data_IF_064149488074
#
_entry.id   IF_064149488074
#
_cell.length_a   1.000
_cell.length_b   1.000
_cell.length_c   1.000
_cell.angle_alpha   90.00
_cell.angle_beta   90.00
_cell.angle_gamma   90.00
#
_symmetry.space_group_name_H-M   'P 1'
#
loop_
_entity.id
_entity.type
_entity.pdbx_description
1 polymer ?
#
# COMPACT_ATOMS: atom_id res chain seq x y z
N UNK A 1 79.41 -13.99 30.87
CA UNK A 1 79.33 -15.42 32.16
C UNK A 1 77.63 -15.33 32.30
N UNK A 2 77.01 -16.26 31.86
CA UNK A 2 75.05 -16.32 31.83
C UNK A 2 74.55 -15.68 32.68
N UNK A 3 73.52 -15.46 32.21
CA UNK A 3 72.10 -15.95 32.86
C UNK A 3 71.26 -15.21 32.24
N UNK A 4 70.11 -16.49 31.84
CA UNK A 4 68.52 -16.04 31.52
C UNK A 4 67.46 -15.97 32.77
N UNK A 5 66.79 -15.64 32.91
CA UNK A 5 65.31 -15.71 32.75
C UNK A 5 64.22 -14.68 32.95
N UNK A 6 62.71 -15.08 32.44
CA UNK A 6 61.65 -14.85 32.71
C UNK A 6 60.85 -13.67 33.45
N UNK A 7 59.94 -13.02 32.67
CA UNK A 7 58.61 -13.25 32.68
C UNK A 7 57.51 -12.78 31.69
N UNK A 8 56.91 -13.08 31.26
CA UNK A 8 55.88 -12.66 30.28
C UNK A 8 54.47 -12.30 31.23
N UNK A 9 53.63 -11.35 30.95
CA UNK A 9 52.80 -10.62 31.27
C UNK A 9 51.80 -10.39 30.06
N UNK A 10 50.67 -10.84 29.34
CA UNK A 10 49.99 -10.52 28.16
C UNK A 10 48.94 -9.74 28.58
N UNK A 11 48.08 -8.85 27.65
CA UNK A 11 46.82 -8.03 27.56
C UNK A 11 45.79 -9.02 26.99
N UNK A 12 44.55 -9.13 28.06
CA UNK A 12 43.42 -10.13 27.73
C UNK A 12 42.64 -10.08 26.58
N UNK A 13 42.72 -10.81 25.66
CA UNK A 13 42.25 -11.11 24.46
C UNK A 13 40.25 -11.52 24.69
N UNK A 14 39.32 -10.56 24.50
CA UNK A 14 38.16 -11.37 24.96
C UNK A 14 37.31 -12.70 23.46
N UNK A 15 37.84 -13.74 24.00
CA UNK A 15 36.95 -14.92 23.40
C UNK A 15 35.78 -14.64 23.06
N UNK A 16 34.96 -14.15 22.00
CA UNK A 16 33.61 -14.56 21.54
C UNK A 16 33.43 -16.01 21.42
N UNK A 17 32.90 -16.30 22.56
CA UNK A 17 32.16 -17.59 22.51
C UNK A 17 30.61 -17.85 21.58
N UNK A 18 30.87 -18.32 20.33
CA UNK A 18 29.60 -18.96 19.28
C UNK A 18 29.22 -19.81 20.03
N UNK A 19 28.02 -19.93 20.60
CA UNK A 19 27.80 -21.68 20.51
C UNK A 19 27.42 -22.07 18.88
N UNK A 20 28.16 -22.77 17.81
CA UNK A 20 27.59 -23.61 16.73
C UNK A 20 26.27 -24.54 17.81
N UNK A 21 25.48 -24.92 16.41
CA UNK A 21 24.06 -25.52 17.45
C UNK A 21 23.03 -24.64 17.97
N UNK A 22 22.58 -23.41 16.98
CA UNK A 22 20.51 -23.02 17.22
C UNK A 22 20.13 -24.09 16.30
N UNK A 23 19.72 -25.26 16.59
CA UNK A 23 18.61 -26.05 15.89
C UNK A 23 17.59 -25.20 16.52
N UNK A 24 16.86 -24.42 15.13
CA UNK A 24 15.62 -24.35 15.33
C UNK A 24 14.94 -25.15 14.27
N UNK A 25 14.04 -25.92 14.92
CA UNK A 25 12.68 -27.01 14.60
C UNK A 25 11.04 -26.68 14.22
N UNK A 26 11.08 -24.94 14.62
CA UNK A 26 10.25 -24.10 14.38
C UNK A 26 9.79 -23.69 12.76
N UNK A 27 10.97 -23.92 12.01
CA UNK A 27 10.38 -23.37 10.65
C UNK A 27 10.40 -24.75 9.69
N UNK A 28 9.98 -25.56 10.11
CA UNK A 28 10.19 -27.02 9.05
C UNK A 28 9.12 -28.22 9.51
N UNK A 29 8.11 -27.34 9.42
CA UNK A 29 6.23 -28.49 9.46
C UNK A 29 6.26 -28.23 8.56
N UNK A 30 6.19 -28.93 7.04
CA UNK A 30 5.65 -28.89 6.05
C UNK A 30 6.11 -30.48 5.73
N UNK A 31 4.59 -31.69 5.69
CA UNK A 31 4.71 -32.63 5.66
C UNK A 31 5.67 -33.29 4.49
N UNK A 32 6.24 -34.34 4.90
CA UNK A 32 7.20 -34.77 3.87
C UNK A 32 6.35 -35.98 2.50
N UNK A 33 5.22 -35.73 2.17
CA UNK A 33 4.54 -36.18 1.19
C UNK A 33 3.85 -35.73 0.02
N UNK A 34 5.27 -35.25 -0.50
CA UNK A 34 4.17 -35.10 -2.11
C UNK A 34 6.24 -34.82 -2.91
N UNK A 35 6.54 -35.59 -3.36
CA UNK A 35 8.27 -35.56 -3.53
C UNK A 35 7.59 -36.00 -5.10
N UNK A 36 7.28 -35.02 -5.81
CA UNK A 36 6.57 -34.99 -7.53
C UNK A 36 8.28 -35.12 -8.12
N UNK A 37 8.35 -35.71 -8.79
CA UNK A 37 9.91 -36.09 -9.25
C UNK A 37 10.30 -34.67 -10.15
N UNK A 38 11.12 -33.94 -9.97
CA UNK A 38 11.26 -32.93 -11.18
C UNK A 38 12.23 -33.25 -12.18
N UNK A 39 10.86 -33.45 -13.26
CA UNK A 39 11.60 -33.89 -14.84
C UNK A 39 11.41 -32.32 -15.20
N UNK A 40 12.61 -32.10 -15.13
CA UNK A 40 13.18 -30.91 -15.86
C UNK A 40 12.80 -31.18 -17.66
N UNK A 41 11.85 -30.52 -17.91
CA UNK A 41 11.39 -30.63 -19.20
C UNK A 41 12.56 -29.55 -20.17
N UNK A 42 13.50 -29.68 -20.65
CA UNK A 42 14.17 -28.61 -20.95
C UNK A 42 12.92 -28.51 -22.71
N UNK A 43 12.22 -27.54 -22.54
CA UNK A 43 11.45 -27.18 -23.76
C UNK A 43 12.61 -26.07 -24.67
N UNK A 44 12.65 -26.93 -25.38
CA UNK A 44 13.56 -26.17 -26.33
C UNK A 44 13.01 -24.59 -26.50
N UNK A 45 13.57 -23.07 -26.05
CA UNK A 45 12.86 -21.99 -26.30
C UNK A 45 13.38 -21.70 -27.77
N UNK A 46 11.52 -21.52 -28.54
CA UNK A 46 11.71 -21.13 -29.51
C UNK A 46 12.19 -19.35 -29.53
N UNK A 47 12.69 -18.79 -30.56
CA UNK A 47 13.29 -17.41 -30.55
C UNK A 47 11.93 -16.67 -30.45
N UNK A 48 11.60 -15.82 -29.23
CA UNK A 48 10.29 -14.45 -29.26
C UNK A 48 9.85 -15.07 -27.62
N UNK A 49 9.85 -15.66 -26.95
CA UNK A 49 9.74 -15.77 -25.33
C UNK A 49 10.85 -14.95 -24.87
N UNK A 50 10.59 -13.79 -24.52
CA UNK A 50 11.57 -12.78 -23.83
C UNK A 50 10.85 -13.83 -22.07
N UNK A 51 11.48 -14.50 -21.07
CA UNK A 51 11.41 -14.98 -19.94
C UNK A 51 10.81 -13.64 -19.07
N UNK A 52 9.86 -13.89 -18.60
CA UNK A 52 8.67 -13.25 -18.13
C UNK A 52 9.54 -12.52 -16.71
N UNK A 53 10.50 -12.91 -16.32
CA UNK A 53 11.13 -12.57 -14.76
C UNK A 53 12.36 -12.00 -15.73
N UNK A 54 13.20 -12.11 -16.83
CA UNK A 54 14.38 -11.56 -17.47
C UNK A 54 14.46 -9.92 -17.04
N UNK A 55 15.50 -9.67 -16.92
CA UNK A 55 15.55 -8.04 -16.86
C UNK A 55 16.28 -7.58 -18.03
N UNK A 56 16.01 -5.96 -18.53
CA UNK A 56 17.41 -5.73 -19.68
C UNK A 56 18.50 -5.35 -18.69
N UNK A 57 19.17 -5.42 -19.59
CA UNK A 57 20.87 -5.11 -19.11
C UNK A 57 21.25 -4.19 -20.56
N UNK A 58 20.43 -3.88 -20.99
CA UNK A 58 21.08 -3.16 -22.41
C UNK A 58 21.32 -1.30 -21.78
N UNK A 59 22.41 -0.78 -21.72
CA UNK A 59 22.67 0.55 -21.41
C UNK A 59 22.48 1.73 -22.49
N UNK A 60 22.46 1.26 -23.92
CA UNK A 60 22.14 1.68 -25.10
C UNK A 60 20.97 2.71 -25.15
N UNK A 61 21.19 3.67 -25.42
CA UNK A 61 19.60 4.48 -25.19
C UNK A 61 19.56 4.86 -26.26
N UNK A 62 19.74 4.57 -27.44
CA UNK A 62 18.89 4.60 -29.01
C UNK A 62 18.13 2.76 -28.88
N UNK A 63 18.32 2.01 -28.02
CA UNK A 63 17.84 0.83 -27.99
C UNK A 63 16.01 1.38 -27.71
N UNK A 64 15.90 2.11 -26.60
CA UNK A 64 14.74 3.30 -25.77
C UNK A 64 14.20 3.81 -26.99
N UNK A 65 15.05 4.56 -27.58
CA UNK A 65 14.47 5.41 -28.57
C UNK A 65 13.81 4.23 -29.78
N UNK A 66 14.23 3.31 -30.29
CA UNK A 66 13.41 1.96 -31.13
C UNK A 66 12.63 1.47 -30.64
N UNK A 67 12.63 1.28 -29.37
CA UNK A 67 11.05 1.08 -28.45
C UNK A 67 9.87 2.01 -28.41
N UNK A 68 10.82 3.34 -28.59
CA UNK A 68 9.57 4.29 -28.29
C UNK A 68 8.84 4.63 -29.87
N UNK A 69 9.98 4.04 -30.72
CA UNK A 69 9.51 4.34 -32.12
C UNK A 69 8.48 3.59 -32.68
N UNK A 70 8.27 2.45 -32.57
CA UNK A 70 7.74 1.08 -32.03
C UNK A 70 6.56 0.85 -31.22
N UNK A 71 6.51 1.92 -30.04
CA UNK A 71 5.20 1.96 -29.22
C UNK A 71 3.95 2.13 -30.05
N UNK A 72 3.28 1.30 -29.53
CA UNK A 72 1.45 1.71 -30.39
C UNK A 72 1.10 2.18 -29.01
N UNK A 73 0.34 3.18 -28.82
CA UNK A 73 0.22 3.87 -28.18
C UNK A 73 -1.53 4.29 -27.38
N UNK A 74 -1.83 3.37 -26.24
CA UNK A 74 -3.39 3.33 -25.65
C UNK A 74 -2.87 4.13 -24.56
N UNK A 75 -4.77 4.30 -24.35
CA UNK A 75 -5.45 5.35 -23.40
C UNK A 75 -4.90 5.10 -22.29
N UNK A 76 -3.97 4.10 -21.53
CA UNK A 76 -3.35 4.19 -20.17
C UNK A 76 -1.86 5.00 -20.40
N UNK A 77 -1.26 5.61 -21.67
CA UNK A 77 -0.38 6.06 -22.29
C UNK A 77 -0.67 8.25 -21.70
N UNK A 78 -2.13 8.25 -21.65
CA UNK A 78 -2.10 9.05 -21.17
C UNK A 78 -2.26 9.63 -19.97
N UNK A 79 -1.60 8.56 -19.22
CA UNK A 79 -0.90 9.23 -17.88
C UNK A 79 0.49 9.72 -17.53
N UNK A 80 1.13 9.63 -18.56
CA UNK A 80 2.42 10.01 -19.30
C UNK A 80 2.59 11.72 -19.38
N UNK A 81 1.44 12.27 -20.29
CA UNK A 81 0.81 13.38 -20.44
C UNK A 81 0.73 14.03 -19.09
N UNK A 82 -0.09 13.56 -18.13
CA UNK A 82 -0.31 14.20 -16.86
C UNK A 82 0.83 14.49 -16.34
N UNK A 83 1.60 13.40 -15.84
CA UNK A 83 2.88 13.57 -15.21
C UNK A 83 3.78 14.52 -16.13
N UNK A 84 3.96 14.54 -17.48
CA UNK A 84 4.62 15.38 -18.11
C UNK A 84 4.13 16.87 -17.79
N UNK A 85 3.03 17.52 -17.49
CA UNK A 85 2.47 18.39 -17.46
C UNK A 85 2.58 18.86 -15.85
N UNK A 86 2.61 17.99 -15.12
CA UNK A 86 2.62 18.45 -13.27
C UNK A 86 4.26 18.42 -13.61
N UNK A 87 5.39 17.99 -14.17
CA UNK A 87 6.71 18.26 -13.94
C UNK A 87 7.33 19.47 -14.48
N UNK A 88 6.63 19.77 -15.92
CA UNK A 88 6.07 21.06 -16.64
C UNK A 88 5.51 22.32 -15.59
N UNK A 89 4.77 22.17 -14.67
CA UNK A 89 4.07 22.84 -13.56
C UNK A 89 5.25 23.24 -12.75
N UNK A 90 6.11 21.84 -12.28
CA UNK A 90 6.87 21.87 -10.80
C UNK A 90 7.87 22.87 -11.27
N UNK A 91 8.83 22.43 -12.52
CA UNK A 91 9.43 23.14 -13.50
C UNK A 91 9.66 25.25 -13.24
N UNK A 92 8.31 25.68 -13.86
CA UNK A 92 7.76 26.56 -13.65
C UNK A 92 7.46 27.27 -12.60
N UNK A 93 7.33 26.95 -11.68
CA UNK A 93 6.74 27.28 -9.97
C UNK A 93 8.38 27.15 -9.29
N UNK A 94 8.96 26.70 -9.60
CA UNK A 94 10.25 26.18 -8.85
C UNK A 94 11.23 27.41 -9.19
N UNK A 95 12.35 28.28 -8.35
CA UNK A 95 13.11 29.07 -8.44
C UNK A 95 13.64 29.26 -10.05
N UNK A 96 14.37 30.02 -10.78
CA UNK A 96 14.80 29.93 -11.98
C UNK A 96 16.61 29.64 -11.60
N UNK A 97 16.82 28.34 -12.33
CA UNK A 97 17.52 27.40 -12.22
C UNK A 97 18.34 26.80 -13.46
N UNK A 98 18.11 27.62 -14.83
CA UNK A 98 17.88 27.05 -16.03
C UNK A 98 19.13 25.65 -16.60
N UNK A 99 20.47 26.11 -16.03
CA UNK A 99 21.06 24.63 -16.27
C UNK A 99 20.78 23.60 -15.19
N UNK A 100 20.61 23.44 -14.34
CA UNK A 100 20.00 23.03 -13.46
C UNK A 100 18.57 22.15 -13.67
N UNK A 101 17.53 22.85 -14.33
CA UNK A 101 16.37 21.93 -15.12
C UNK A 101 16.95 21.56 -16.03
N UNK A 102 17.72 22.19 -17.08
CA UNK A 102 17.80 21.26 -17.95
C UNK A 102 19.06 20.02 -18.14
N UNK A 103 19.73 20.31 -17.30
CA UNK A 103 20.81 18.74 -16.82
C UNK A 103 19.84 18.01 -16.14
N UNK A 104 18.75 18.04 -15.02
CA UNK A 104 17.40 17.40 -14.71
C UNK A 104 16.92 16.63 -15.87
N UNK A 105 16.00 17.03 -16.94
CA UNK A 105 15.26 16.79 -17.89
C UNK A 105 16.63 16.06 -18.98
N UNK A 106 17.84 16.14 -19.41
CA UNK A 106 18.61 15.27 -19.78
C UNK A 106 19.24 13.92 -19.10
N UNK A 107 18.91 14.71 -18.02
CA UNK A 107 19.79 12.82 -17.40
C UNK A 107 17.98 12.27 -16.91
N UNK A 108 17.18 12.96 -16.73
CA UNK A 108 15.64 11.69 -16.85
C UNK A 108 15.58 11.53 -18.12
N UNK A 109 15.74 11.83 -19.24
CA UNK A 109 15.40 11.37 -20.26
C UNK A 109 16.55 10.20 -20.65
N UNK A 110 17.71 10.12 -20.37
CA UNK A 110 19.10 8.94 -20.79
C UNK A 110 18.68 8.18 -19.63
N UNK A 111 17.93 8.26 -18.34
CA UNK A 111 17.54 7.32 -17.91
C UNK A 111 16.23 6.13 -18.16
N UNK A 112 15.62 7.02 -19.03
CA UNK A 112 14.27 6.52 -19.49
C UNK A 112 14.59 5.73 -20.83
N UNK A 113 15.36 6.32 -21.41
CA UNK A 113 16.20 5.61 -22.33
C UNK A 113 16.90 4.82 -22.95
N UNK A 114 17.65 4.09 -21.41
CA UNK A 114 18.26 3.04 -21.77
C UNK A 114 17.22 2.17 -20.73
N UNK A 115 17.23 0.72 -21.53
CA UNK A 115 16.31 -0.36 -21.06
C UNK A 115 16.68 -0.78 -19.50
N UNK A 116 18.36 -0.55 -19.14
CA UNK A 116 18.19 -1.55 -17.80
C UNK A 116 18.34 -0.40 -16.41
N UNK A 117 17.93 0.92 -17.26
CA UNK A 117 17.67 1.69 -16.10
C UNK A 117 15.83 1.54 -15.99
N UNK A 118 15.28 1.83 -17.34
CA UNK A 118 14.06 2.43 -17.69
C UNK A 118 12.99 1.07 -16.95
N UNK A 119 13.35 0.21 -16.82
CA UNK A 119 12.47 -0.93 -16.12
C UNK A 119 12.24 -0.47 -14.64
N UNK A 120 13.42 0.00 -14.15
CA UNK A 120 13.10 0.76 -12.60
C UNK A 120 12.64 1.84 -12.46
N UNK A 121 12.96 3.03 -13.59
CA UNK A 121 12.20 4.56 -13.66
C UNK A 121 10.98 4.30 -14.05
N UNK A 122 10.58 4.27 -15.19
CA UNK A 122 9.40 4.58 -15.71
C UNK A 122 8.30 3.78 -15.19
N UNK A 123 7.86 2.92 -14.19
CA UNK A 123 7.14 2.61 -13.38
C UNK A 123 7.59 3.20 -12.29
N UNK A 124 8.07 3.78 -11.89
CA UNK A 124 8.52 5.12 -10.65
C UNK A 124 8.48 5.97 -10.82
N UNK A 125 8.17 6.89 -12.41
CA UNK A 125 8.32 7.87 -12.41
C UNK A 125 6.71 8.39 -11.69
N UNK A 126 6.39 8.44 -11.53
CA UNK A 126 4.81 8.70 -10.54
C UNK A 126 5.09 9.21 -9.29
N UNK A 127 5.95 8.20 -8.67
CA UNK A 127 6.89 8.66 -7.11
C UNK A 127 7.82 9.87 -7.03
N UNK A 128 8.64 9.87 -8.78
CA UNK A 128 9.60 10.95 -8.60
C UNK A 128 8.93 12.18 -8.74
N UNK A 129 7.70 12.85 -9.96
CA UNK A 129 6.74 13.08 -10.00
C UNK A 129 6.48 13.58 -8.97
N UNK A 130 5.65 12.70 -7.78
CA UNK A 130 5.22 13.36 -6.71
C UNK A 130 6.03 13.86 -5.44
N UNK A 131 7.15 13.71 -5.73
CA UNK A 131 8.69 13.82 -4.80
C UNK A 131 8.84 15.87 -5.09
N UNK A 132 8.90 15.56 -6.71
CA UNK A 132 9.91 17.44 -7.53
C UNK A 132 8.15 17.88 -7.17
N UNK A 133 6.95 17.30 -7.45
CA UNK A 133 6.13 18.14 -7.13
C UNK A 133 5.34 18.72 -5.34
N UNK A 134 5.48 17.79 -4.84
CA UNK A 134 5.94 18.24 -3.19
C UNK A 134 6.70 19.08 -2.92
N UNK A 135 8.17 19.00 -3.44
CA UNK A 135 9.00 20.08 -2.82
C UNK A 135 8.67 21.35 -3.21
N UNK A 136 8.33 21.11 -4.84
CA UNK A 136 8.26 22.63 -5.74
C UNK A 136 6.86 23.20 -5.24
N UNK A 137 6.14 22.62 -4.60
CA UNK A 137 4.43 22.82 -3.96
C UNK A 137 4.70 24.51 -2.92
N UNK A 138 6.14 24.41 -2.39
CA UNK A 138 6.51 25.77 -1.45
C UNK A 138 6.46 26.88 -2.09
N UNK A 139 7.08 27.12 -3.64
CA UNK A 139 6.81 28.12 -4.22
C UNK A 139 6.08 28.66 -4.87
N UNK A 140 4.94 28.21 -4.37
CA UNK A 140 3.36 28.78 -5.34
C UNK A 140 3.33 29.82 -4.28
N UNK A 141 2.97 31.04 -5.12
CA UNK A 141 2.82 32.41 -4.59
C UNK A 141 1.45 32.47 -3.57
N UNK A 142 1.58 33.07 -2.51
CA UNK A 142 0.60 33.12 -1.68
C UNK A 142 -0.81 33.63 -2.26
N UNK A 143 -1.15 34.38 -3.47
CA UNK A 143 -2.02 34.87 -3.69
C UNK A 143 -2.90 33.72 -4.55
N UNK A 144 -2.71 32.65 -4.88
CA UNK A 144 -3.17 31.74 -5.85
C UNK A 144 -3.29 30.46 -4.81
N UNK A 145 -3.17 30.51 -3.29
CA UNK A 145 -3.11 29.95 -2.82
C UNK A 145 -4.60 29.78 -2.15
N UNK A 146 -5.14 28.96 -1.63
CA UNK A 146 -7.02 28.65 -1.12
C UNK A 146 -6.68 29.23 0.38
N UNK A 147 -7.99 29.25 1.18
CA UNK A 147 -7.97 29.44 2.13
C UNK A 147 -7.97 28.18 2.93
N UNK A 148 -7.23 28.87 4.45
CA UNK A 148 -6.92 27.74 5.32
C UNK A 148 -8.05 27.14 6.07
N UNK A 149 -8.02 25.79 6.07
CA UNK A 149 -9.29 25.41 7.25
C UNK A 149 -9.08 25.01 8.51
N UNK A 150 -9.12 25.66 9.33
CA UNK A 150 -8.75 25.35 10.88
C UNK A 150 -9.91 24.91 11.63
N UNK A 151 -11.22 24.86 11.22
CA UNK A 151 -11.58 24.50 11.80
C UNK A 151 -12.60 23.15 10.92
N UNK A 152 -12.48 22.71 10.08
CA UNK A 152 -12.66 21.69 9.46
C UNK A 152 -12.65 19.64 10.22
N UNK A 153 -11.56 20.01 10.01
CA UNK A 153 -11.11 18.63 10.73
C UNK A 153 -11.12 18.31 12.17
N UNK A 154 -11.26 19.41 12.69
CA UNK A 154 -11.66 19.68 14.28
C UNK A 154 -13.06 19.56 14.69
N UNK A 155 -14.02 20.15 14.48
CA UNK A 155 -15.45 19.91 13.96
C UNK A 155 -16.13 18.65 13.61
N UNK A 156 -15.13 17.89 12.61
CA UNK A 156 -15.67 16.86 11.73
C UNK A 156 -15.07 15.47 13.05
N UNK A 157 -14.09 15.71 13.45
CA UNK A 157 -13.79 14.39 14.90
C UNK A 157 -15.34 14.62 15.83
N UNK A 158 -15.31 16.22 16.57
CA UNK A 158 -15.96 16.14 17.31
C UNK A 158 -17.29 15.73 16.74
N UNK A 159 -17.85 15.55 15.36
CA UNK A 159 -19.14 14.88 15.15
C UNK A 159 -19.07 13.66 15.13
N UNK A 160 -18.41 13.38 14.42
CA UNK A 160 -18.29 12.02 14.39
C UNK A 160 -17.59 10.90 14.84
N UNK A 161 -16.77 11.35 15.80
CA UNK A 161 -16.52 10.21 17.21
C UNK A 161 -16.69 10.80 18.51
N UNK A 162 -17.41 11.78 19.01
CA UNK A 162 -18.00 12.53 19.50
C UNK A 162 -16.64 13.49 20.69
N UNK A 163 -15.54 12.96 20.55
CA UNK A 163 -14.52 13.91 21.35
C UNK A 163 -13.59 14.18 20.03
N UNK A 164 -11.99 14.99 20.37
CA UNK A 164 -10.90 15.64 19.29
C UNK A 164 -10.33 14.28 19.81
N UNK A 165 -9.86 12.96 19.30
CA UNK A 165 -9.40 12.23 19.84
C UNK A 165 -7.81 12.10 19.46
N UNK A 166 -7.20 13.42 18.81
CA UNK A 166 -5.62 13.72 18.94
C UNK A 166 -5.66 14.20 19.89
N UNK A 167 -6.50 14.96 20.63
CA UNK A 167 -6.15 15.81 21.68
C UNK A 167 -5.96 15.24 22.94
N UNK A 168 -7.23 13.90 23.03
CA UNK A 168 -7.13 12.96 24.10
C UNK A 168 -5.55 12.62 23.83
N UNK A 169 -4.89 11.23 22.92
CA UNK A 169 -4.18 10.85 23.08
C UNK A 169 -3.00 11.33 23.23
N UNK A 170 -2.83 12.79 22.69
CA UNK A 170 -1.68 13.76 22.76
C UNK A 170 -1.59 14.60 24.15
N UNK A 171 -2.61 13.94 25.05
CA UNK A 171 -2.64 14.67 26.84
C UNK A 171 -1.29 14.17 27.22
N UNK A 172 -1.49 13.53 27.41
CA UNK A 172 -0.55 11.38 27.86
C UNK A 172 0.85 11.40 27.48
N UNK A 173 1.36 12.21 27.50
CA UNK A 173 2.79 12.39 26.88
C UNK A 173 3.96 11.48 27.83
N UNK A 174 4.16 10.36 26.95
CA UNK A 174 5.79 9.90 28.05
C UNK A 174 6.90 9.56 27.43
N UNK A 175 7.90 9.06 27.59
CA UNK A 175 8.97 9.21 26.80
C UNK A 175 9.12 7.82 26.32
N UNK A 176 8.92 6.68 26.99
CA UNK A 176 8.49 6.01 26.15
C UNK A 176 7.57 5.50 25.18
N UNK A 177 6.48 6.35 24.98
CA UNK A 177 5.02 6.41 24.11
C UNK A 177 5.87 6.96 22.78
N UNK A 178 6.58 8.51 23.17
CA UNK A 178 7.32 8.94 22.60
C UNK A 178 8.65 8.20 21.13
N UNK A 179 9.18 7.59 22.28
CA UNK A 179 9.91 6.54 21.15
C UNK A 179 9.00 5.52 20.41
N UNK A 180 8.40 5.13 21.28
CA UNK A 180 7.01 4.18 20.51
C UNK A 180 6.61 4.49 19.21
N UNK A 181 5.84 5.79 19.36
CA UNK A 181 5.96 6.21 18.15
C UNK A 181 6.37 6.81 17.28
N UNK A 182 7.80 7.14 17.24
CA UNK A 182 8.81 7.40 16.55
C UNK A 182 9.55 6.27 15.80
N UNK A 183 9.52 5.59 15.98
CA UNK A 183 9.62 4.12 15.23
C UNK A 183 9.35 3.82 13.79
N UNK A 184 7.61 3.76 13.82
CA UNK A 184 6.88 4.41 12.40
C UNK A 184 7.09 5.17 12.12
N UNK A 185 6.97 6.02 12.71
CA UNK A 185 6.48 7.27 12.25
C UNK A 185 7.97 8.29 11.63
N UNK A 186 8.76 8.66 12.45
CA UNK A 186 9.95 9.41 12.76
C UNK A 186 11.21 8.02 11.20
N UNK A 187 11.20 7.24 11.58
CA UNK A 187 11.64 6.26 10.94
C UNK A 187 11.51 5.39 9.66
N UNK A 188 10.37 4.47 10.24
CA UNK A 188 9.93 3.57 9.41
C UNK A 188 9.15 4.11 7.71
N UNK A 189 8.45 5.07 7.93
CA UNK A 189 7.94 5.08 6.76
C UNK A 189 8.72 5.97 6.00
N UNK A 190 9.34 6.41 5.87
CA UNK A 190 10.54 6.88 4.80
C UNK A 190 11.35 5.72 4.20
N UNK A 191 11.56 4.57 4.66
CA UNK A 191 12.52 3.25 4.61
C UNK A 191 10.88 2.41 3.70
N UNK A 192 10.00 2.08 4.62
CA UNK A 192 8.99 1.31 4.11
C UNK A 192 8.75 0.77 2.35
N UNK A 193 8.11 2.07 2.11
CA UNK A 193 7.95 1.81 0.61
C UNK A 193 8.86 1.38 0.04
N UNK A 194 10.51 1.60 0.15
CA UNK A 194 11.54 0.93 -0.79
C UNK A 194 11.93 -0.49 -0.30
N UNK A 195 11.68 -0.98 0.82
CA UNK A 195 11.89 -2.33 1.54
C UNK A 195 10.65 -3.39 0.87
N UNK A 196 8.94 -2.38 0.84
CA UNK A 196 8.29 -3.25 0.62
C UNK A 196 7.95 -3.74 -0.77
N UNK A 197 8.96 -2.56 -1.60
CA UNK A 197 9.57 -2.64 -3.28
C UNK A 197 10.22 -3.31 -3.69
N UNK A 198 10.52 -3.71 -2.87
CA UNK A 198 12.24 -4.83 -2.85
C UNK A 198 11.96 -6.25 -2.39
N UNK A 199 11.25 -6.46 -1.66
CA UNK A 199 10.41 -7.32 -0.85
C UNK A 199 9.12 -7.79 -2.14
N UNK A 200 8.52 -7.16 -2.89
CA UNK A 200 7.28 -7.55 -3.85
C UNK A 200 8.31 -7.61 -4.99
N UNK A 201 9.50 -7.01 -5.52
CA UNK A 201 10.19 -7.28 -6.43
C UNK A 201 10.83 -8.53 -6.14
N UNK A 202 11.15 -9.21 -4.97
CA UNK A 202 11.80 -10.28 -4.86
C UNK A 202 11.08 -12.03 -4.69
N UNK A 203 10.16 -11.48 -4.26
CA UNK A 203 9.18 -12.91 -3.52
C UNK A 203 7.43 -12.57 -3.90
N UNK A 204 7.15 -11.39 -4.64
CA UNK A 204 6.14 -11.14 -5.52
C UNK A 204 6.20 -11.77 -6.62
N UNK A 205 5.08 -12.39 -7.04
CA UNK A 205 4.53 -12.71 -8.86
C UNK A 205 5.51 -11.56 -9.39
N UNK A 206 6.49 -11.27 -10.59
CA UNK A 206 6.72 -10.64 -11.58
C UNK A 206 5.73 -9.50 -12.19
N UNK A 207 6.04 -8.00 -12.08
CA UNK A 207 4.83 -7.51 -12.63
C UNK A 207 4.20 -6.31 -11.25
N UNK A 208 4.29 -7.12 -9.56
CA UNK A 208 4.29 -6.80 -8.65
C UNK A 208 4.90 -5.06 -8.50
N UNK A 209 5.78 -5.26 -8.35
CA UNK A 209 6.73 -3.82 -8.19
C UNK A 209 6.58 -2.73 -8.94
N UNK A 210 6.44 -2.96 -10.18
CA UNK A 210 5.87 -1.93 -11.31
C UNK A 210 4.58 -1.34 -10.93
N UNK A 211 3.60 -2.26 -10.80
CA UNK A 211 2.25 -1.74 -10.19
C UNK A 211 2.08 -0.62 -8.95
N UNK A 212 2.90 -1.79 -7.94
CA UNK A 212 3.10 -0.95 -6.29
C UNK A 212 3.61 -0.02 -6.65
N UNK A 213 4.77 0.69 -7.12
CA UNK A 213 5.21 1.71 -7.67
C UNK A 213 4.29 2.85 -8.69
N UNK A 214 3.59 2.64 -9.39
CA UNK A 214 2.58 3.48 -10.17
C UNK A 214 1.26 3.79 -9.30
N UNK A 215 0.66 2.67 -8.31
CA UNK A 215 -0.56 3.08 -7.54
C UNK A 215 0.20 3.98 -6.40
N UNK A 216 1.47 3.49 -5.73
CA UNK A 216 1.70 4.44 -4.61
C UNK A 216 1.95 6.11 -5.03
N UNK A 217 3.00 6.26 -6.63
CA UNK A 217 3.26 7.31 -7.12
C UNK A 217 2.15 8.58 -7.32
N UNK A 218 0.84 7.65 -7.90
CA UNK A 218 -0.66 8.27 -8.40
C UNK A 218 -1.75 8.65 -7.21
N UNK A 219 -1.55 8.00 -5.94
CA UNK A 219 -2.05 7.75 -4.83
C UNK A 219 -1.61 9.35 -4.08
N UNK A 220 -0.29 9.50 -4.01
CA UNK A 220 0.31 10.60 -3.26
C UNK A 220 0.68 12.14 -4.10
N UNK A 221 0.49 11.72 -5.37
CA UNK A 221 0.61 12.67 -6.31
C UNK A 221 -1.62 12.64 -6.06
N UNK A 222 -2.23 12.30 -5.75
CA UNK A 222 -4.19 13.23 -5.63
C UNK A 222 -3.66 13.93 -4.02
N UNK A 223 -3.27 12.68 -3.32
CA UNK A 223 -3.36 13.29 -1.79
C UNK A 223 -2.40 14.70 -1.60
N UNK A 224 -0.92 14.88 -2.62
CA UNK A 224 -0.66 16.33 -2.25
C UNK A 224 -1.59 17.31 -2.73
N UNK A 225 -2.21 16.87 -4.07
CA UNK A 225 -3.22 17.45 -4.98
C UNK A 225 -4.59 18.26 -3.81
N UNK A 226 -5.27 17.24 -3.13
CA UNK A 226 -6.12 17.43 -2.35
C UNK A 226 -5.47 18.67 -1.22
N UNK A 227 -4.24 18.32 -0.55
CA UNK A 227 -3.61 19.22 0.65
C UNK A 227 -3.56 20.83 -0.08
N UNK A 228 -2.95 20.98 -1.13
CA UNK A 228 -3.19 21.98 -2.11
C UNK A 228 -4.56 22.94 -1.87
N UNK A 229 -5.50 22.17 -2.50
CA UNK A 229 -6.40 22.50 -3.07
C UNK A 229 -7.45 23.26 -2.13
N UNK A 230 -7.64 21.98 -0.84
CA UNK A 230 -8.05 22.17 0.35
C UNK A 230 -7.72 21.86 1.60
N UNK A 231 -6.50 23.05 1.58
CA UNK A 231 -5.35 22.87 3.20
C UNK A 231 -6.03 23.05 4.17
N UNK A 232 -5.64 21.79 5.14
CA UNK A 232 -6.50 21.91 6.16
C UNK A 232 -5.59 21.63 8.09
N UNK A 233 -5.77 22.45 8.81
CA UNK A 233 -4.62 22.72 9.76
C UNK A 233 -4.43 21.34 10.50
N UNK A 234 -3.12 21.59 10.92
CA UNK A 234 -3.08 19.64 11.64
C UNK A 234 -3.38 20.33 13.36
N UNK A 235 -3.50 19.19 13.78
CA UNK A 235 -3.72 18.82 15.44
C UNK A 235 -2.82 20.03 16.35
N UNK A 236 -1.55 19.71 15.91
CA UNK A 236 -0.35 20.92 16.28
C UNK A 236 -0.63 22.35 16.49
N UNK A 237 -1.58 22.66 15.43
CA UNK A 237 -1.65 24.67 14.99
C UNK A 237 -2.73 24.50 16.09
N UNK A 238 -3.77 23.74 16.53
CA UNK A 238 -5.09 24.18 17.10
C UNK A 238 -5.13 24.15 18.16
N UNK A 239 -3.57 23.28 18.94
CA UNK A 239 -3.01 23.31 20.70
C UNK A 239 -2.38 24.70 20.29
N UNK A 240 -1.35 25.05 19.56
CA UNK A 240 -0.70 26.46 19.78
C UNK A 240 -1.20 27.92 19.54
N UNK A 241 -2.51 27.70 18.59
CA UNK A 241 -3.03 28.96 17.94
C UNK A 241 -4.48 28.89 18.36
N UNK A 242 -5.11 27.49 18.63
CA UNK A 242 -6.68 27.35 18.29
C UNK A 242 -7.17 27.69 17.41
N UNK A 243 -8.37 27.99 17.31
CA UNK A 243 -8.67 28.29 15.80
C UNK A 243 -8.89 29.52 15.07
N UNK A 244 -7.78 30.09 15.62
CA UNK A 244 -7.78 31.36 15.12
C UNK A 244 -7.09 31.13 13.73
N UNK A 245 -7.60 32.16 12.56
CA UNK A 245 -7.49 32.00 11.06
C UNK A 245 -5.73 31.89 10.66
N UNK A 246 -5.38 30.47 10.16
CA UNK A 246 -4.22 30.51 9.80
C UNK A 246 -4.10 31.42 8.59
N UNK A 247 -2.55 32.01 8.43
CA UNK A 247 -1.96 32.46 7.69
C UNK A 247 -0.48 32.01 6.56
N UNK A 248 -0.95 32.44 5.59
CA UNK A 248 0.45 31.96 4.50
C UNK A 248 1.88 32.65 4.91
N UNK A 249 2.66 31.95 4.83
CA UNK A 249 4.19 32.28 6.11
C UNK A 249 4.63 32.07 7.02
N UNK A 250 3.26 30.84 7.39
CA UNK A 250 3.48 30.69 9.26
C UNK A 250 4.95 29.36 9.16
N UNK A 251 5.78 29.39 10.01
CA UNK A 251 6.79 28.09 10.33
C UNK A 251 5.28 26.91 9.98
N UNK A 252 6.04 25.83 10.19
CA UNK A 252 5.56 24.56 10.53
C UNK A 252 6.10 24.06 11.99
N UNK A 253 5.24 23.06 12.37
CA UNK A 253 5.79 22.87 13.83
C UNK A 253 6.18 21.45 13.92
N UNK A 254 7.23 21.01 14.75
CA UNK A 254 7.45 19.79 14.75
C UNK A 254 6.70 19.07 15.43
N UNK A 255 5.74 19.70 16.13
CA UNK A 255 4.78 19.42 16.95
C UNK A 255 5.23 18.39 18.20
N UNK A 256 4.75 17.00 18.21
CA UNK A 256 4.96 16.26 19.20
C UNK A 256 6.70 15.45 19.21
N UNK A 257 7.17 15.56 17.74
CA UNK A 257 8.56 15.12 17.65
C UNK A 257 9.90 15.67 18.23
N UNK A 258 9.45 16.94 18.80
CA UNK A 258 10.10 18.02 19.28
C UNK A 258 10.95 17.73 20.60
N UNK A 259 9.85 16.44 20.91
CA UNK A 259 10.28 16.33 22.35
C UNK A 259 11.61 14.91 21.88
N UNK A 260 11.45 14.24 20.41
CA UNK A 260 12.62 13.58 20.36
C UNK A 260 13.86 13.69 19.88
N UNK A 261 14.05 15.07 19.63
CA UNK A 261 14.76 15.68 19.63
C UNK A 261 15.59 16.07 20.27
N UNK A 262 14.41 16.42 21.71
CA UNK A 262 15.30 16.36 22.70
C UNK A 262 15.72 15.03 23.53
N UNK A 263 15.12 14.04 23.47
CA UNK A 263 15.66 13.50 24.21
C UNK A 263 16.52 12.62 23.07
N UNK A 264 16.90 12.70 22.29
CA UNK A 264 18.54 12.31 21.45
C UNK A 264 19.67 13.43 21.52
N UNK A 265 18.90 14.72 22.32
CA UNK A 265 19.84 16.31 21.56
C UNK A 265 19.89 16.00 20.29
N UNK A 266 19.59 15.86 18.97
CA UNK A 266 19.80 16.28 17.94
C UNK A 266 18.58 17.24 17.20
N UNK A 267 18.66 18.32 16.19
CA UNK A 267 18.14 18.72 15.43
C UNK A 267 17.74 18.14 14.34
N UNK A 268 17.22 17.02 14.03
CA UNK A 268 16.51 16.52 12.87
C UNK A 268 15.09 17.19 12.41
N UNK A 269 13.71 17.05 13.60
CA UNK A 269 12.78 16.91 13.59
C UNK A 269 12.31 19.05 13.72
N UNK A 270 12.92 19.63 14.52
CA UNK A 270 12.63 20.85 14.45
C UNK A 270 12.96 21.54 13.30
N UNK A 271 14.28 21.58 12.82
CA UNK A 271 14.34 22.66 11.38
C UNK A 271 13.66 21.61 10.19
N UNK A 272 13.47 20.97 10.19
CA UNK A 272 12.46 20.20 8.78
C UNK A 272 10.96 20.29 9.29
N UNK A 273 10.58 19.85 10.10
CA UNK A 273 9.47 20.27 10.08
C UNK A 273 8.84 22.41 10.46
N UNK A 274 9.63 22.80 10.55
CA UNK A 274 9.35 24.34 10.82
C UNK A 274 9.90 24.90 8.94
N UNK A 275 10.17 23.68 8.52
CA UNK A 275 10.46 24.87 6.55
C UNK A 275 9.57 23.32 5.73
N UNK A 276 9.20 22.77 6.22
CA UNK A 276 7.95 22.13 5.33
C UNK A 276 7.33 22.30 4.39
N UNK A 277 7.37 21.85 3.15
CA UNK A 277 7.03 22.28 1.67
C UNK A 277 5.22 22.82 2.11
N UNK A 278 4.29 22.34 2.97
CA UNK A 278 2.95 22.32 3.29
C UNK A 278 2.60 22.02 4.22
N UNK A 279 3.04 22.90 4.98
CA UNK A 279 2.47 22.82 6.43
C UNK A 279 1.12 22.64 7.27
N UNK A 280 0.24 23.02 5.89
CA UNK A 280 -1.35 23.04 6.48
C UNK A 280 -1.90 21.85 5.21
N UNK A 281 -1.32 21.22 5.38
CA UNK A 281 -1.48 19.88 4.17
C UNK A 281 -2.01 18.70 5.12
N UNK A 282 -2.66 18.95 6.06
CA UNK A 282 -2.99 17.92 7.03
C UNK A 282 -4.15 16.92 6.66
N UNK A 283 -4.95 17.27 5.38
CA UNK A 283 -6.28 16.22 4.82
C UNK A 283 -6.04 15.94 3.02
N UNK A 284 -5.80 14.79 2.64
CA UNK A 284 -5.87 13.72 3.78
C UNK A 284 -4.44 13.34 4.23
N UNK A 285 -4.37 12.53 5.04
CA UNK A 285 -3.48 12.18 5.60
C UNK A 285 -2.55 11.04 4.78
N UNK A 286 -1.26 11.66 4.00
CA UNK A 286 -0.34 10.64 3.11
C UNK A 286 0.30 9.71 3.97
N UNK A 287 0.84 10.04 5.22
CA UNK A 287 0.95 8.45 6.12
C UNK A 287 0.32 7.78 6.49
N UNK A 288 -1.41 7.61 6.61
CA UNK A 288 -2.10 7.03 6.52
C UNK A 288 -1.89 6.00 5.33
N UNK A 289 -2.13 6.95 3.87
CA UNK A 289 -2.43 6.17 2.88
C UNK A 289 -1.30 5.63 2.88
N UNK A 290 -0.27 5.87 2.49
CA UNK A 290 0.91 4.95 2.53
C UNK A 290 1.10 4.01 3.37
N UNK A 291 1.14 3.80 4.34
CA UNK A 291 0.80 2.57 5.55
C UNK A 291 -0.32 1.57 4.83
N UNK A 292 -1.55 2.34 4.90
CA UNK A 292 -2.65 1.57 4.73
C UNK A 292 -1.94 0.60 3.51
N UNK A 293 -1.80 1.26 2.24
CA UNK A 293 -1.81 0.78 1.02
C UNK A 293 -0.55 -0.56 1.14
N UNK A 294 0.56 0.09 1.74
CA UNK A 294 1.54 -0.97 1.78
C UNK A 294 1.58 -2.11 2.57
N UNK A 295 0.39 -2.20 3.84
CA UNK A 295 -0.63 -3.04 4.29
C UNK A 295 -0.83 -3.86 3.64
N UNK A 296 -1.96 -2.93 2.20
CA UNK A 296 -2.86 -3.71 1.56
C UNK A 296 -1.86 -5.28 0.14
N UNK A 297 -0.75 -4.17 -0.39
CA UNK A 297 0.09 -4.80 -0.84
C UNK A 297 0.53 -5.71 -0.80
N UNK A 298 1.33 -5.94 0.12
CA UNK A 298 1.74 -6.68 1.59
C UNK A 298 1.08 -7.86 1.58
N UNK A 299 -0.36 -7.89 2.50
CA UNK A 299 -1.02 -8.97 2.54
C UNK A 299 -1.63 -9.50 1.63
N UNK A 300 -1.79 -9.25 0.04
CA UNK A 300 -1.79 -9.66 -1.53
C UNK A 300 -0.26 -10.50 -1.61
N UNK A 301 0.20 -10.12 -1.45
CA UNK A 301 1.55 -10.83 -1.50
C UNK A 301 2.16 -12.11 -0.50
N UNK A 302 1.87 -11.78 0.79
CA UNK A 302 2.01 -12.67 2.26
C UNK A 302 1.01 -12.68 2.94
N UNK A 303 -0.16 -13.06 2.82
CA UNK A 303 -1.56 -13.34 3.58
C UNK A 303 -1.16 -13.88 4.65
N UNK A 304 -0.17 -15.45 5.07
CA UNK A 304 0.16 -15.29 6.16
C UNK A 304 0.85 -14.31 7.49
N UNK A 305 0.70 -12.91 6.98
CA UNK A 305 1.44 -11.96 7.41
C UNK A 305 0.64 -11.41 8.05
N UNK A 306 -0.41 -11.08 6.99
CA UNK A 306 -1.88 -10.16 6.74
C UNK A 306 -1.89 -9.39 8.40
N UNK A 307 -1.88 -9.88 9.96
CA UNK A 307 -2.22 -9.03 11.08
C UNK A 307 -0.90 -8.31 11.34
N UNK A 308 -0.05 -8.79 11.03
CA UNK A 308 1.44 -7.49 11.39
C UNK A 308 1.70 -6.58 10.40
N UNK A 309 1.14 -6.43 9.12
CA UNK A 309 0.64 -5.26 8.09
C UNK A 309 -0.03 -4.52 8.85
N UNK A 310 -1.41 -5.09 9.22
CA UNK A 310 -2.49 -4.48 9.84
C UNK A 310 -2.01 -3.46 10.79
N UNK A 311 -1.21 -4.04 11.70
CA UNK A 311 -1.20 -3.97 13.08
C UNK A 311 -0.28 -2.50 12.79
N UNK A 312 1.17 -2.67 11.45
CA UNK A 312 1.79 -1.62 11.27
C UNK A 312 1.01 -0.22 10.91
N UNK A 313 0.47 -0.29 10.35
CA UNK A 313 -0.39 0.33 9.44
C UNK A 313 -1.35 1.13 10.88
N UNK A 314 -2.06 0.44 11.83
CA UNK A 314 -2.87 1.11 12.86
C UNK A 314 -1.60 1.81 13.79
N UNK A 315 -0.39 1.62 13.89
CA UNK A 315 0.70 2.09 14.44
C UNK A 315 1.25 2.99 14.16
N UNK A 316 1.20 3.20 12.86
CA UNK A 316 1.74 4.53 12.35
C UNK A 316 0.56 5.53 12.23
N UNK A 317 -0.76 5.30 12.40
CA UNK A 317 -2.21 5.71 12.62
C UNK A 317 -2.41 6.29 13.77
N UNK A 318 -2.15 5.60 15.12
CA UNK A 318 -2.06 5.87 16.13
C UNK A 318 -0.49 6.97 16.44
N UNK A 319 0.41 6.60 15.85
CA UNK A 319 1.92 7.63 16.11
C UNK A 319 1.84 8.92 15.96
N UNK A 320 1.05 9.11 14.83
CA UNK A 320 0.71 10.36 14.01
C UNK A 320 -0.12 11.00 14.38
N UNK A 321 -1.13 10.49 15.25
CA UNK A 321 -2.05 11.69 16.14
C UNK A 321 -1.48 11.91 17.51
N UNK A 322 -0.46 10.72 18.02
CA UNK A 322 -0.39 11.24 19.43
C UNK A 322 0.83 12.05 19.11
N UNK A 323 1.71 11.79 18.53
CA UNK A 323 2.69 13.37 17.87
C UNK A 323 1.91 14.41 17.26
N UNK A 324 0.48 14.85 17.21
CA UNK A 324 -0.20 15.86 16.88
C UNK A 324 -0.01 16.37 15.49
N UNK A 325 0.32 15.58 14.38
CA UNK A 325 0.32 15.29 13.26
C UNK A 325 -0.92 15.56 12.47
N UNK A 326 -1.96 14.88 13.06
CA UNK A 326 -3.13 14.50 11.77
C UNK A 326 -4.78 13.96 12.65
N UNK A 327 -5.21 14.13 12.54
CA UNK A 327 -6.90 14.06 12.98
C UNK A 327 -7.02 12.44 12.94
N UNK A 328 -8.03 11.97 13.46
CA UNK A 328 -8.38 10.93 13.25
C UNK A 328 -9.10 10.54 11.65
N UNK A 329 -9.61 11.31 11.53
CA UNK A 329 -10.92 11.82 10.06
C UNK A 329 -10.09 11.96 8.76
N UNK A 330 -8.75 12.71 9.20
CA UNK A 330 -7.62 12.56 7.77
C UNK A 330 -6.95 11.23 7.86
N UNK A 331 -6.47 10.53 8.62
CA UNK A 331 -6.29 9.00 8.62
C UNK A 331 -7.10 8.25 7.83
N UNK A 332 -8.90 8.00 8.08
CA UNK A 332 -9.54 7.28 8.19
C UNK A 332 -9.39 7.82 6.28
N UNK A 333 -9.73 8.83 5.80
CA UNK A 333 -9.92 9.23 4.59
C UNK A 333 -8.09 9.07 3.39
N UNK A 334 -7.51 9.41 4.79
CA UNK A 334 -6.09 8.21 3.71
C UNK A 334 -6.01 6.98 3.45
N UNK A 335 -6.41 6.48 4.48
CA UNK A 335 -6.72 5.39 4.46
C UNK A 335 -7.77 4.58 3.21
N UNK A 336 -8.87 5.28 2.84
CA UNK A 336 -10.06 5.09 1.83
C UNK A 336 -9.62 5.28 0.49
N UNK A 337 -8.30 6.42 0.70
CA UNK A 337 -7.96 6.36 -0.81
C UNK A 337 -6.76 5.77 -1.44
N UNK A 338 -6.13 5.41 -0.06
CA UNK A 338 -5.28 3.96 -0.41
C UNK A 338 -5.75 2.92 -0.94
N UNK A 339 -6.89 2.33 -0.28
CA UNK A 339 -8.04 1.26 -0.38
C UNK A 339 -8.67 1.27 -2.05
N UNK A 340 -8.72 2.57 -2.43
CA UNK A 340 -9.60 2.79 -3.79
C UNK A 340 -8.43 2.46 -4.92
N UNK A 341 -7.35 3.04 -4.98
CA UNK A 341 -6.30 3.14 -5.47
C UNK A 341 -5.56 1.43 -5.81
N UNK A 342 -5.49 0.76 -4.31
CA UNK A 342 -4.92 -0.74 -3.91
C UNK A 342 -6.50 -1.54 -5.12
N UNK A 343 -7.56 -1.08 -4.86
CA UNK A 343 -8.35 -2.42 -5.34
C UNK A 343 -8.32 -1.59 -6.88
N UNK A 344 -8.59 -0.56 -7.35
CA UNK A 344 -8.64 -0.36 -8.87
C UNK A 344 -7.13 -1.21 -9.12
N UNK A 345 -5.99 -1.31 -8.78
CA UNK A 345 -5.05 -1.48 -9.22
C UNK A 345 -5.49 -2.92 -9.20
N UNK A 346 -5.62 -3.87 -8.31
CA UNK A 346 -6.02 -5.37 -7.99
C UNK A 346 -6.58 -5.56 -9.42
N UNK A 347 -7.75 -4.78 -9.51
CA UNK A 347 -9.06 -5.59 -10.76
C UNK A 347 -8.25 -5.59 -11.77
N UNK A 348 -7.22 -5.14 -12.25
CA UNK A 348 -6.62 -4.35 -13.85
C UNK A 348 -5.40 -4.72 -14.03
N UNK A 349 -4.39 -4.80 -13.37
CA UNK A 349 -3.41 -4.56 -13.16
C UNK A 349 -2.24 -6.17 -12.53
N UNK A 350 -2.63 -5.64 -10.87
CA UNK A 350 -2.28 -6.44 -9.99
C UNK A 350 -2.30 -8.39 -10.32
N UNK A 351 -0.69 -8.69 -10.55
CA UNK A 351 -0.28 -10.46 -11.00
C UNK A 351 -1.37 -11.18 -9.57
N UNK A 352 -1.67 -12.42 -10.42
CA UNK A 352 -2.17 -13.32 -9.16
C UNK A 352 -1.09 -14.12 -8.35
N UNK A 353 -0.95 -14.04 -7.16
CA UNK A 353 -0.03 -15.28 -6.81
C UNK A 353 -0.43 -16.90 -6.85
N UNK A 354 0.50 -17.47 -7.36
CA UNK A 354 0.55 -18.80 -7.58
C UNK A 354 1.09 -19.77 -6.33
N UNK A 355 0.04 -20.47 -6.08
CA UNK A 355 0.50 -22.10 -5.04
C UNK A 355 1.88 -22.19 -5.32
N UNK A 356 2.68 -22.70 -4.14
CA UNK A 356 4.28 -23.01 -4.53
C UNK A 356 4.99 -22.37 -4.88
N UNK A 357 4.76 -21.22 -5.34
CA UNK A 357 5.82 -20.25 -5.96
C UNK A 357 6.32 -19.16 -4.66
N UNK A 358 7.10 -19.18 -4.52
CA UNK A 358 7.93 -18.56 -3.53
C UNK A 358 8.68 -17.40 -3.90
N UNK A 359 9.62 -16.95 -5.25
CA UNK A 359 10.44 -16.03 -5.48
C UNK A 359 9.91 -15.78 -6.98
N UNK A 360 9.82 -14.48 -7.24
CA UNK A 360 9.72 -14.13 -8.56
C UNK A 360 9.89 -15.09 -9.75
N UNK A 361 11.35 -15.70 -9.88
CA UNK A 361 12.16 -16.60 -10.80
C UNK A 361 11.45 -18.11 -10.80
N UNK A 362 10.73 -18.61 -9.91
CA UNK A 362 10.23 -19.65 -9.99
C UNK A 362 8.43 -19.75 -11.03
N UNK A 363 8.07 -17.92 -11.40
CA UNK A 363 7.31 -18.02 -12.36
C UNK A 363 7.30 -18.33 -13.62
N UNK A 364 6.60 -19.26 -14.38
CA UNK A 364 6.62 -19.86 -15.79
C UNK A 364 5.36 -18.57 -16.60
N UNK A 365 4.83 -18.15 -15.98
CA UNK A 365 3.53 -17.72 -16.37
C UNK A 365 2.85 -16.83 -15.20
N UNK A 366 2.14 -15.59 -15.42
CA UNK A 366 1.38 -14.61 -14.90
C UNK A 366 0.18 -14.49 -15.40
N UNK A 367 -1.31 -14.53 -14.31
CA UNK A 367 -2.42 -14.34 -14.83
C UNK A 367 -2.75 -13.00 -13.89
N UNK A 368 -3.90 -12.09 -14.43
CA UNK A 368 -4.15 -11.07 -14.00
C UNK A 368 -5.73 -11.17 -13.69
N UNK A 369 -6.64 -10.05 -12.86
CA UNK A 369 -8.30 -10.36 -13.08
C UNK A 369 -8.06 -11.34 -11.58
N UNK A 370 -9.56 -11.39 -11.14
CA UNK A 370 -10.32 -12.32 -9.48
C UNK A 370 -9.97 -13.57 -10.22
N UNK A 371 -10.16 -14.50 -9.86
CA UNK A 371 -10.57 -16.17 -10.35
C UNK A 371 -11.76 -16.12 -9.91
N UNK A 372 -12.62 -16.94 -11.10
CA UNK A 372 -13.43 -17.45 -11.47
C UNK A 372 -13.84 -18.48 -10.31
N UNK A 373 -14.26 -18.35 -8.74
CA UNK A 373 -14.17 -19.01 -8.25
C UNK A 373 -15.94 -19.97 -8.31
N UNK A 374 -15.57 -20.89 -9.19
CA UNK A 374 -16.47 -21.78 -9.58
C UNK A 374 -17.15 -21.62 -7.78
N UNK A 375 -18.18 -21.42 -7.32
CA UNK A 375 -18.78 -21.66 -5.92
C UNK A 375 -18.60 -22.89 -5.50
N UNK A 376 -17.45 -23.94 -5.11
CA UNK A 376 -17.70 -24.96 -4.69
C UNK A 376 -18.11 -24.54 -2.77
N UNK A 377 -19.39 -25.00 -2.97
CA UNK A 377 -20.49 -24.85 -1.89
C UNK A 377 -19.91 -25.79 -0.49
N UNK A 378 -18.60 -26.09 -0.89
CA UNK A 378 -17.90 -27.28 0.28
C UNK A 378 -17.35 -26.38 0.97
N UNK A 379 -16.37 -25.34 0.33
CA UNK A 379 -15.86 -24.75 1.72
C UNK A 379 -16.25 -22.67 1.86
N UNK A 380 -17.47 -22.97 2.91
CA UNK A 380 -18.03 -21.23 2.98
C UNK A 380 -17.14 -20.57 4.10
N UNK A 381 -15.96 -19.86 3.18
CA UNK A 381 -15.29 -18.85 3.77
C UNK A 381 -16.21 -17.72 2.99
N UNK A 382 -17.02 -17.25 4.20
CA UNK A 382 -17.26 -16.19 4.40
C UNK A 382 -16.50 -14.90 4.08
N UNK A 383 -16.80 -14.01 2.95
CA UNK A 383 -16.15 -12.42 2.78
C UNK A 383 -16.54 -12.19 4.07
N UNK A 384 -16.21 -12.06 5.26
CA UNK A 384 -16.51 -11.32 6.34
C UNK A 384 -15.44 -10.64 7.10
N UNK A 385 -15.09 -9.39 7.47
CA UNK A 385 -14.10 -8.89 7.80
C UNK A 385 -13.60 -9.59 9.10
N UNK A 386 -12.54 -10.43 9.17
CA UNK A 386 -11.70 -11.63 9.55
C UNK A 386 -11.10 -11.00 10.74
N UNK A 387 -11.64 -10.48 11.94
CA UNK A 387 -10.84 -9.96 13.16
C UNK A 387 -11.38 -11.41 14.27
N UNK A 388 -11.89 -12.30 14.07
CA UNK A 388 -12.28 -13.09 15.14
C UNK A 388 -12.32 -15.00 14.56
N UNK A 389 -10.97 -15.26 13.98
CA UNK A 389 -10.70 -16.75 14.21
C UNK A 389 -10.60 -17.24 15.38
N UNK A 390 -11.87 -17.52 16.17
CA UNK A 390 -11.65 -18.70 17.22
C UNK A 390 -10.73 -20.11 16.70
N UNK A 391 -9.60 -20.53 17.48
CA UNK A 391 -9.44 -21.56 17.04
C UNK A 391 -10.33 -23.20 17.97
N UNK A 392 -11.33 -23.76 17.33
CA UNK A 392 -11.79 -24.62 17.42
C UNK A 392 -11.44 -25.64 17.81
N UNK A 393 -11.61 -26.11 19.26
CA UNK A 393 -10.51 -27.10 19.79
C UNK A 393 -10.72 -28.74 19.61
N UNK A 394 -9.53 -29.31 19.47
CA UNK A 394 -9.32 -30.94 19.28
C UNK A 394 -10.85 -31.44 20.08
N UNK A 395 -11.76 -31.92 19.25
CA UNK A 395 -12.75 -32.96 20.01
C UNK A 395 -12.12 -34.42 19.34
N UNK A 396 -11.61 -34.96 19.61
CA UNK A 396 -11.70 -36.50 19.70
C UNK A 396 -13.36 -36.98 19.74
N UNK A 397 -13.02 -37.69 18.14
CA UNK A 397 -13.96 -39.33 18.49
C UNK A 397 -13.95 -39.95 17.43
N UNK A 398 -13.17 -41.33 17.35
CA UNK A 398 -13.50 -42.01 16.25
C UNK A 398 -14.21 -42.94 16.23
N UNK A 399 -14.16 -43.49 14.94
CA UNK A 399 -14.89 -44.96 15.11
C UNK A 399 -16.13 -44.95 13.81
N UNK A 400 -16.54 -45.36 12.62
CA UNK A 400 -16.85 -46.27 11.72
C UNK A 400 -17.00 -46.43 10.48
N UNK A 401 -15.89 -46.88 9.34
CA UNK A 401 -16.24 -47.75 8.88
C UNK A 401 -17.31 -47.59 8.04
N UNK A 402 -16.98 -47.97 6.41
CA UNK A 402 -17.10 -48.70 5.55
C UNK A 402 -18.94 -48.65 4.80
N UNK A 403 -19.05 -48.20 3.59
CA UNK A 403 -19.83 -49.24 2.85
C UNK A 403 -21.30 -48.44 2.02
N UNK A 404 -21.62 -48.49 0.52
CA UNK A 404 -22.57 -48.62 0.40
C UNK A 404 -23.79 -47.69 0.02
N UNK A 405 -23.55 -47.26 -1.30
CA UNK A 405 -24.21 -46.87 -2.27
C UNK A 405 -25.88 -47.00 -2.21
N UNK A 406 -26.83 -46.36 -1.95
CA UNK A 406 -27.66 -46.24 -3.02
C UNK A 406 -28.55 -45.07 -3.08
N UNK A 407 -29.23 -44.90 -4.23
CA UNK A 407 -30.84 -44.26 -4.78
C UNK A 407 -31.85 -43.09 -4.50
N UNK A 408 -31.43 -42.05 -5.04
CA UNK A 408 -32.59 -41.20 -5.78
C UNK A 408 -33.38 -40.72 -4.73
N UNK A 409 -34.07 -39.30 -4.52
CA UNK A 409 -35.03 -38.67 -5.10
C UNK A 409 -36.47 -39.24 -4.61
N UNK A 410 -37.27 -38.58 -4.14
CA UNK A 410 -38.45 -38.17 -3.96
C UNK A 410 -39.65 -37.74 -2.57
N UNK A 411 -39.93 -36.76 -2.80
CA UNK A 411 -41.38 -36.46 -2.01
C UNK A 411 -41.09 -35.78 -0.52
N UNK A 412 -41.98 -34.81 -0.70
CA UNK A 412 -42.92 -34.07 -0.06
C UNK A 412 -43.00 -33.95 1.55
N UNK A 413 -43.19 -32.87 1.98
CA UNK A 413 -43.98 -32.44 2.93
C UNK A 413 -44.36 -31.27 3.60
N UNK A 414 -44.86 -29.68 3.34
CA UNK A 414 -44.93 -29.35 3.84
C UNK A 414 -46.23 -28.89 5.51
N UNK A 415 -46.02 -28.40 6.52
CA UNK A 415 -47.16 -28.04 6.94
C UNK A 415 -48.00 -26.33 7.31
N UNK A 416 -49.26 -26.79 7.44
CA UNK A 416 -49.62 -25.56 7.06
C UNK A 416 -50.25 -24.83 8.67
N UNK A 417 -49.83 -23.34 8.00
CA UNK A 417 -50.93 -21.84 8.69
C UNK A 417 -51.63 -21.93 10.14
N UNK A 418 -51.89 -20.63 10.55
CA UNK A 418 -52.77 -20.57 11.39
C UNK A 418 -53.27 -18.52 10.72
N UNK A 419 -54.35 -18.23 10.05
CA UNK A 419 -54.82 -17.09 10.24
C UNK A 419 -55.54 -16.45 10.71
N UNK A 420 -55.36 -14.99 11.21
CA UNK A 420 -56.14 -14.07 11.23
C UNK A 420 -55.99 -12.47 10.76
N UNK A 421 -57.09 -12.13 9.69
CA UNK A 421 -57.76 -11.61 9.12
C UNK A 421 -57.38 -10.28 8.96
N UNK A 422 -57.16 -9.43 7.70
CA UNK A 422 -57.82 -8.09 7.19
C UNK A 422 -57.27 -7.80 5.92
N UNK A 423 -58.26 -7.31 4.85
CA UNK A 423 -58.36 -7.27 3.39
C UNK A 423 -57.43 -6.14 2.80
N UNK A 424 -56.61 -5.56 2.35
CA UNK A 424 -56.21 -4.21 1.65
C UNK A 424 -55.26 -4.60 0.25
N UNK A 425 -55.73 -4.14 -0.71
CA UNK A 425 -55.31 -5.31 -2.17
C UNK A 425 -54.79 -3.55 -2.51
N UNK A 426 -53.52 -2.79 -2.75
CA UNK A 426 -53.13 -2.00 -3.42
C UNK A 426 -51.74 -2.64 -4.67
N UNK A 427 -53.05 -3.00 -5.89
CA UNK A 427 -51.36 -3.09 -7.04
C UNK A 427 -51.14 -1.65 -7.31
N UNK A 428 -49.98 -1.82 -7.50
CA UNK A 428 -49.04 -0.54 -7.96
C UNK A 428 -49.37 -0.40 -9.83
N UNK A 429 -50.46 0.46 -10.13
CA UNK A 429 -50.82 0.29 -11.94
C UNK A 429 -49.46 1.58 -12.48
N UNK A 430 -49.02 1.08 -13.22
CA UNK A 430 -48.03 2.60 -13.99
C UNK A 430 -49.31 3.07 -15.53
N UNK A 431 -48.95 3.97 -15.28
CA UNK A 431 -49.51 4.86 -16.12
C UNK A 431 -50.19 4.86 -17.53
N UNK A 432 -49.94 3.61 -17.63
CA UNK A 432 -50.30 3.25 -19.52
C UNK A 432 -51.62 1.61 -19.40
N UNK A 433 -51.84 1.32 -18.09
CA UNK A 433 -52.71 -0.37 -18.28
C UNK A 433 -52.45 -1.00 -19.11
N UNK A 434 -51.62 -1.55 -18.78
CA UNK A 434 -50.85 -2.48 -19.64
C UNK A 434 -50.06 -3.78 -18.31
N UNK A 435 -50.19 -4.94 -18.26
CA UNK A 435 -49.84 -5.46 -17.20
C UNK A 435 -48.31 -6.13 -17.53
N UNK A 436 -47.83 -5.44 -16.37
CA UNK A 436 -45.84 -5.91 -16.33
C UNK A 436 -45.27 -7.76 -17.00
N UNK A 437 -45.35 -7.54 -18.27
CA UNK A 437 -44.63 -9.03 -18.70
C UNK A 437 -43.18 -8.42 -18.59
N UNK A 438 -43.04 -10.13 -17.52
CA UNK A 438 -41.37 -9.59 -17.03
C UNK A 438 -40.20 -10.49 -17.31
N UNK A 439 -40.18 -9.91 -19.00
CA UNK A 439 -39.00 -10.14 -19.66
C UNK A 439 -38.11 -9.33 -20.51
N UNK A 440 -37.24 -8.12 -19.53
CA UNK A 440 -35.94 -8.14 -19.96
C UNK A 440 -35.26 -8.95 -20.04
N UNK A 441 -34.43 -8.98 -21.41
CA UNK A 441 -32.91 -9.07 -22.38
C UNK A 441 -32.40 -9.45 -21.29
N UNK A 442 -31.61 -10.58 -20.73
CA UNK A 442 -30.62 -10.89 -19.78
C UNK A 442 -29.29 -9.63 -20.30
N UNK A 443 -29.16 -9.02 -19.77
CA UNK A 443 -27.94 -7.56 -19.60
C UNK A 443 -26.59 -8.80 -19.56
N UNK A 444 -26.24 -9.19 -20.28
CA UNK A 444 -24.77 -9.54 -20.15
C UNK A 444 -23.70 -9.02 -19.56
N UNK A 445 -23.45 -9.05 -18.32
CA UNK A 445 -22.25 -8.86 -17.73
C UNK A 445 -21.11 -9.35 -18.04
N UNK A 446 -20.22 -8.47 -18.66
CA UNK A 446 -18.87 -8.60 -19.47
C UNK A 446 -18.20 -9.21 -17.90
N UNK A 447 -18.41 -11.07 -17.86
CA UNK A 447 -17.69 -11.77 -17.39
C UNK A 447 -16.17 -11.05 -16.83
N UNK A 448 -15.26 -11.30 -16.14
CA UNK A 448 -13.48 -10.96 -16.28
C UNK A 448 -13.06 -12.06 -16.88
N UNK A 449 -12.61 -11.98 -17.93
CA UNK A 449 -11.70 -12.93 -18.55
C UNK A 449 -10.49 -13.13 -18.30
N UNK A 450 -9.94 -14.09 -17.39
CA UNK A 450 -8.35 -14.62 -17.05
C UNK A 450 -7.64 -14.41 -18.26
N UNK A 451 -6.72 -13.07 -18.02
CA UNK A 451 -5.62 -13.33 -19.55
C UNK A 451 -4.47 -13.64 -18.59
N UNK A 452 -4.10 -15.23 -19.33
CA UNK A 452 -2.56 -15.54 -18.74
C UNK A 452 -1.48 -14.70 -19.92
N UNK A 453 -0.95 -14.13 -19.88
CA UNK A 453 0.91 -13.85 -20.02
C UNK A 453 1.98 -14.60 -20.01
N UNK A 454 2.03 -16.12 -21.06
CA UNK A 454 3.43 -16.31 -20.55
C UNK A 454 4.77 -15.89 -21.39
#
# INVERSE_FOLDING_TARGET
MNDFSATLSGKPKLQLLWPEHVNLPFLNTVPHRYRIGRRRTKSKSRPGNEEITSLKTSFNAWDGVRDLQKHHWRTSDLQYAVVGLLILFSFWIAPPAPGVKLLAIIGSAWVLLMPATRQFFLPSVTIWTWLLYFFCSRFIPNEYRPHIWVRVLPALENVLYGANLSSILSAHQHSVLDILAWIPYGLCHFGAPVVCALLMFVFAAPGTAPVWARTFGWMSILGVTIQLLFPCAPPWYEMEHGLEPAAYGMPGSPAGLARIDAIFGIDLYTTNFSTAPVPFGAFPSLHAANAVLEALFMSHCFPQFRTYFIMYAGWVCWATMYLSHHYAIDLVVGGLIASCFFYAAKARWLPRRQEGKITRWEYEYVEYGDRNAISDEEYGEYFGMGLLGRPRADSSDGWTVASSSCSSSSGTLSPTLSEEALPGMLMDMDNNGQLWDGNAPARDVELSEVVVVR
#
